data_IF_160287354379
#
_entry.id   IF_160287354379
#
_cell.length_a   1.000
_cell.length_b   1.000
_cell.length_c   1.000
_cell.angle_alpha   90.00
_cell.angle_beta   90.00
_cell.angle_gamma   90.00
#
_symmetry.space_group_name_H-M   'P 1'
#
loop_
_entity.id
_entity.type
_entity.pdbx_description
1 polymer ?
#
# COMPACT_ATOMS: atom_id res chain seq x y z
N UNK A 1 -2.90 -65.06 -53.99
CA UNK A 1 -2.55 -64.48 -52.78
C UNK A 1 -2.32 -63.10 -52.99
N UNK A 2 -3.25 -62.93 -51.30
CA UNK A 2 -4.15 -61.67 -51.04
C UNK A 2 -2.96 -61.30 -50.54
N UNK A 3 -2.76 -60.53 -50.09
CA UNK A 3 -1.62 -59.27 -48.94
C UNK A 3 -2.57 -58.40 -48.80
N UNK A 4 -2.77 -58.46 -47.23
CA UNK A 4 -3.79 -57.72 -46.50
C UNK A 4 -2.53 -56.58 -45.43
N UNK A 5 -2.55 -55.39 -46.29
CA UNK A 5 -2.12 -54.08 -45.51
C UNK A 5 -2.57 -54.06 -44.50
N UNK A 6 -2.26 -53.81 -42.81
CA UNK A 6 -2.47 -53.48 -42.08
C UNK A 6 -1.94 -52.35 -41.63
N UNK A 7 -2.88 -50.84 -41.69
CA UNK A 7 -2.07 -50.15 -41.25
C UNK A 7 -2.86 -49.45 -40.04
N UNK A 8 -1.40 -49.19 -38.90
CA UNK A 8 -1.57 -48.94 -37.65
C UNK A 8 -1.95 -47.34 -37.60
N UNK A 9 -2.58 -47.32 -36.72
CA UNK A 9 -3.88 -46.02 -36.16
C UNK A 9 -3.16 -46.01 -35.32
N UNK A 10 -1.49 -44.83 -34.66
CA UNK A 10 -1.50 -44.49 -33.72
C UNK A 10 -2.10 -43.37 -33.27
N UNK A 11 -2.81 -43.48 -32.25
CA UNK A 11 -3.55 -42.47 -31.01
C UNK A 11 -2.57 -41.77 -30.52
N UNK A 12 -2.11 -40.52 -30.72
CA UNK A 12 -1.31 -39.58 -29.69
C UNK A 12 -2.06 -39.19 -29.01
N UNK A 13 -2.07 -39.11 -27.38
CA UNK A 13 -2.70 -38.47 -26.30
C UNK A 13 -2.30 -37.40 -26.40
N UNK A 14 -3.12 -36.35 -26.52
CA UNK A 14 -2.93 -34.60 -26.52
C UNK A 14 -2.90 -34.54 -24.89
N UNK A 15 -2.01 -34.38 -24.22
CA UNK A 15 -1.95 -33.82 -22.62
C UNK A 15 -2.35 -32.33 -22.93
N UNK A 16 -3.46 -31.89 -22.48
CA UNK A 16 -3.95 -30.51 -22.10
C UNK A 16 -3.01 -30.17 -20.90
N UNK A 17 -2.27 -29.62 -21.06
CA UNK A 17 -1.52 -28.81 -19.93
C UNK A 17 -2.57 -27.46 -19.83
N UNK A 18 -3.59 -27.72 -18.91
CA UNK A 18 -4.38 -26.90 -18.03
C UNK A 18 -3.59 -25.83 -17.21
N UNK A 19 -3.19 -24.60 -18.15
CA UNK A 19 -2.18 -23.36 -17.71
C UNK A 19 -3.05 -22.84 -16.82
N UNK A 20 -3.81 -23.31 -15.28
CA UNK A 20 -4.18 -22.50 -14.40
C UNK A 20 -3.65 -20.74 -14.48
N UNK A 21 -4.73 -20.19 -15.44
CA UNK A 21 -4.54 -18.73 -15.24
C UNK A 21 -5.08 -18.29 -14.52
N UNK A 22 -4.37 -18.01 -13.14
CA UNK A 22 -4.98 -17.38 -11.76
C UNK A 22 -5.60 -15.72 -12.30
N UNK A 23 -6.46 -15.45 -12.85
CA UNK A 23 -6.81 -14.12 -13.13
C UNK A 23 -6.43 -13.20 -12.13
N UNK A 24 -5.73 -12.52 -11.94
CA UNK A 24 -5.11 -11.13 -11.18
C UNK A 24 -6.46 -10.11 -11.15
N UNK A 25 -6.90 -10.41 -9.62
CA UNK A 25 -7.85 -9.04 -9.48
C UNK A 25 -7.52 -7.84 -9.02
N UNK A 26 -8.12 -6.96 -10.00
CA UNK A 26 -7.44 -5.15 -10.17
C UNK A 26 -8.68 -4.83 -9.82
N UNK A 27 -8.10 -3.72 -8.82
CA UNK A 27 -9.25 -3.34 -8.28
C UNK A 27 -9.09 -1.40 -8.80
N UNK A 28 -10.47 -1.14 -9.57
CA UNK A 28 -10.68 0.18 -9.53
C UNK A 28 -11.08 1.25 -8.56
N UNK A 29 -11.79 0.93 -7.71
CA UNK A 29 -12.39 1.46 -6.51
C UNK A 29 -12.78 0.38 -4.99
N UNK A 30 -12.36 0.89 -4.74
CA UNK A 30 -12.33 0.03 -2.87
C UNK A 30 -11.76 0.65 -2.00
N UNK A 31 -11.56 -0.08 -0.99
CA UNK A 31 -10.97 0.20 0.37
C UNK A 31 -9.76 -0.89 0.56
N UNK A 32 -8.62 -1.00 1.15
CA UNK A 32 -7.62 -1.59 1.64
C UNK A 32 -7.63 -1.62 2.51
N UNK A 33 -6.91 -2.18 4.08
CA UNK A 33 -7.48 -2.05 5.21
C UNK A 33 -5.86 -3.28 5.63
N UNK A 34 -4.91 -2.26 6.61
CA UNK A 34 -4.07 -3.07 7.25
C UNK A 34 -3.96 -2.92 9.01
N UNK A 35 -3.55 -3.82 9.30
CA UNK A 35 -3.50 -4.06 10.99
C UNK A 35 -1.73 -3.40 10.96
N UNK A 36 -1.57 -2.70 11.89
CA UNK A 36 -0.18 -2.11 12.16
C UNK A 36 -0.30 -2.55 13.67
N UNK A 37 1.43 -3.46 14.00
CA UNK A 37 1.85 -3.54 15.34
C UNK A 37 3.43 -2.73 14.82
N UNK A 38 3.39 -2.44 16.20
CA UNK A 38 4.57 -1.47 17.08
C UNK A 38 5.35 -2.03 18.08
N UNK A 39 6.81 -2.46 17.30
CA UNK A 39 7.61 -2.69 18.27
C UNK A 39 8.64 -2.17 18.58
N UNK A 40 9.68 -1.78 19.46
CA UNK A 40 10.86 -0.70 19.88
C UNK A 40 11.94 -1.72 20.79
N UNK A 41 13.01 -1.80 19.90
CA UNK A 41 14.56 -2.06 20.90
C UNK A 41 14.88 -1.47 22.03
N UNK A 42 13.83 -0.58 22.38
CA UNK A 42 14.38 -0.07 23.92
C UNK A 42 13.09 -0.29 24.94
N UNK A 43 11.97 -0.28 24.71
CA UNK A 43 11.05 0.09 25.83
C UNK A 43 9.40 -0.58 25.76
N UNK A 44 9.00 -1.27 26.34
CA UNK A 44 7.66 -1.63 25.82
C UNK A 44 6.66 -1.05 26.28
N UNK A 45 6.79 0.26 27.69
CA UNK A 45 5.59 0.69 27.60
C UNK A 45 5.17 2.20 26.81
N UNK A 46 5.96 2.20 25.72
CA UNK A 46 5.42 2.83 24.64
C UNK A 46 4.47 2.56 23.75
N UNK A 47 4.38 0.78 23.97
CA UNK A 47 3.72 0.20 22.28
C UNK A 47 2.55 0.23 23.03
N UNK A 48 2.02 0.10 24.18
CA UNK A 48 0.70 -0.03 25.20
C UNK A 48 -0.48 1.23 24.10
N UNK A 49 0.06 2.26 23.94
CA UNK A 49 -0.17 3.66 23.28
C UNK A 49 -0.83 3.30 21.68
N UNK A 50 -0.04 2.70 21.44
CA UNK A 50 0.05 2.26 19.58
C UNK A 50 -0.87 0.97 19.35
N UNK A 51 -1.69 0.32 20.42
CA UNK A 51 -1.95 -1.06 20.10
C UNK A 51 -3.47 -0.58 19.46
N UNK A 52 -3.58 -1.37 18.39
CA UNK A 52 -4.68 -1.66 17.68
C UNK A 52 -4.32 -0.59 16.43
N UNK A 53 -3.56 0.30 16.20
CA UNK A 53 -3.13 1.03 15.04
C UNK A 53 -3.63 0.39 13.49
N UNK A 54 -4.13 1.09 12.82
CA UNK A 54 -5.00 0.74 11.56
C UNK A 54 -4.47 1.78 10.70
N UNK A 55 -4.48 1.34 9.40
CA UNK A 55 -4.24 2.35 8.39
C UNK A 55 -5.04 1.87 6.96
N UNK A 56 -5.77 2.48 6.35
CA UNK A 56 -6.97 2.18 5.87
C UNK A 56 -6.72 3.47 4.50
N UNK A 57 -6.69 2.62 3.17
CA UNK A 57 -6.65 3.18 2.12
C UNK A 57 -8.32 3.11 1.19
N UNK A 58 -8.45 3.71 0.99
CA UNK A 58 -9.56 4.15 -0.24
C UNK A 58 -9.16 4.61 -1.84
N UNK A 59 -9.94 4.13 -2.43
CA UNK A 59 -9.65 4.32 -3.82
C UNK A 59 -10.16 4.47 -5.24
N UNK A 60 -10.21 5.34 -5.81
CA UNK A 60 -10.85 5.78 -6.71
C UNK A 60 -10.24 5.83 -8.05
N UNK A 61 -10.68 6.03 -9.19
CA UNK A 61 -9.70 6.56 -10.50
C UNK A 61 -9.67 7.85 -10.06
N UNK A 62 -8.27 8.23 -9.81
CA UNK A 62 -7.72 9.35 -9.82
C UNK A 62 -7.56 9.97 -8.39
N UNK A 63 -8.36 9.33 -7.46
CA UNK A 63 -8.47 9.47 -6.22
C UNK A 63 -8.29 8.29 -5.28
N UNK A 64 -7.15 9.17 -4.03
CA UNK A 64 -7.20 8.33 -3.27
C UNK A 64 -7.10 9.03 -1.77
N UNK A 65 -7.47 7.80 -0.84
CA UNK A 65 -7.14 8.80 0.58
C UNK A 65 -6.55 7.38 1.53
N UNK A 66 -5.70 7.93 2.14
CA UNK A 66 -5.00 6.83 3.37
C UNK A 66 -4.93 7.63 4.51
N UNK A 67 -5.74 6.66 5.87
CA UNK A 67 -6.30 6.94 6.88
C UNK A 67 -5.22 6.26 8.19
N UNK A 68 -4.09 6.87 8.96
CA UNK A 68 -3.62 5.71 9.71
C UNK A 68 -4.19 6.18 11.05
N UNK A 69 -5.23 5.24 11.78
CA UNK A 69 -5.71 5.81 13.12
C UNK A 69 -4.84 4.86 14.27
N UNK A 70 -4.58 5.91 15.07
CA UNK A 70 -4.21 5.27 16.49
C UNK A 70 -4.83 5.72 17.47
N UNK A 71 -4.81 5.28 18.96
CA UNK A 71 -4.95 5.89 20.05
C UNK A 71 -4.56 7.06 20.94
N UNK A 72 -3.74 7.79 19.60
CA UNK A 72 -3.09 9.04 19.51
C UNK A 72 -3.95 9.99 19.23
N UNK A 73 -5.07 9.72 18.04
CA UNK A 73 -5.21 10.41 17.06
C UNK A 73 -5.61 9.53 15.26
N UNK A 74 -5.00 10.61 14.44
CA UNK A 74 -5.74 9.78 13.46
C UNK A 74 -4.76 10.99 12.36
N UNK A 75 -4.17 10.53 11.49
CA UNK A 75 -3.87 11.33 10.00
C UNK A 75 -4.17 10.49 8.73
N UNK A 76 -4.70 11.63 7.88
CA UNK A 76 -5.32 11.16 6.66
C UNK A 76 -4.74 12.44 5.64
N UNK A 77 -4.23 11.76 4.38
CA UNK A 77 -3.67 12.32 3.20
C UNK A 77 -4.60 11.70 2.45
N UNK A 78 -5.03 12.92 1.42
CA UNK A 78 -5.97 12.63 0.46
C UNK A 78 -4.89 13.29 -1.07
N UNK A 79 -5.28 12.80 -1.56
CA UNK A 79 -4.43 13.28 -3.38
C UNK A 79 -5.13 12.93 -4.53
N UNK A 80 -5.90 14.20 -5.54
CA UNK A 80 -6.47 14.06 -6.66
C UNK A 80 -5.43 13.95 -7.33
N UNK A 81 -5.24 13.38 -8.22
CA UNK A 81 -3.90 13.11 -9.55
C UNK A 81 -4.71 13.85 -10.83
N UNK A 82 -5.58 13.63 -11.23
CA UNK A 82 -6.27 14.75 -11.96
C UNK A 82 -6.07 16.33 -11.77
N UNK A 83 -6.64 16.50 -10.52
CA UNK A 83 -6.11 18.08 -9.96
C UNK A 83 -4.54 18.46 -9.67
N UNK A 84 -3.70 17.32 -9.62
CA UNK A 84 -2.49 17.58 -8.91
C UNK A 84 -2.64 18.22 -7.64
N UNK A 85 -3.55 17.85 -6.83
CA UNK A 85 -3.55 18.90 -5.27
C UNK A 85 -4.28 17.85 -4.42
N UNK A 86 -3.78 18.00 -3.05
CA UNK A 86 -4.20 17.47 -1.87
C UNK A 86 -3.61 17.88 -0.63
N UNK A 87 -4.41 17.38 0.65
CA UNK A 87 -4.23 17.52 1.75
C UNK A 87 -3.99 16.74 2.73
N UNK A 88 -3.09 16.93 4.13
CA UNK A 88 -3.07 16.45 4.67
C UNK A 88 -3.61 17.01 6.00
N UNK A 89 -4.78 15.92 7.11
CA UNK A 89 -5.96 16.39 8.00
C UNK A 89 -4.73 15.54 8.73
N UNK A 90 -4.88 16.17 10.23
CA UNK A 90 -3.76 15.77 11.92
C UNK A 90 -4.69 16.36 12.50
N UNK A 91 -5.20 15.09 13.59
CA UNK A 91 -5.83 15.00 14.52
C UNK A 91 -5.13 14.31 15.52
N UNK A 92 -4.16 15.20 16.47
CA UNK A 92 -3.76 14.66 17.87
C UNK A 92 -3.55 15.61 18.73
N UNK A 93 -3.84 15.04 20.34
CA UNK A 93 -4.09 16.07 20.96
C UNK A 93 -4.99 17.01 20.98
N UNK A 94 -6.41 17.41 20.83
CA UNK A 94 -7.03 18.00 20.68
C UNK A 94 -6.50 18.92 19.34
N UNK A 95 -5.68 19.09 18.70
CA UNK A 95 -5.55 19.73 17.25
C UNK A 95 -6.07 19.14 16.23
N UNK A 96 -6.28 20.32 15.15
CA UNK A 96 -6.95 19.82 14.07
C UNK A 96 -6.13 20.66 13.27
N UNK A 97 -5.31 19.89 12.03
CA UNK A 97 -4.12 20.59 11.13
C UNK A 97 -5.14 19.84 9.94
N UNK A 98 -4.88 20.94 9.02
CA UNK A 98 -4.87 21.06 7.17
C UNK A 98 -3.86 21.33 6.71
N UNK A 99 -3.21 20.44 6.14
CA UNK A 99 -1.56 21.05 5.71
C UNK A 99 -2.32 20.42 4.25
N UNK A 100 -2.22 21.71 3.34
CA UNK A 100 -2.48 22.10 1.86
C UNK A 100 -1.53 21.50 1.10
N UNK A 101 -1.75 20.58 0.30
CA UNK A 101 -0.32 20.09 -0.81
C UNK A 101 -0.96 20.07 -2.57
N UNK A 102 0.61 21.02 -3.32
CA UNK A 102 0.78 20.49 -4.39
C UNK A 102 0.92 19.51 -5.09
N UNK A 103 1.45 19.11 -6.47
CA UNK A 103 1.59 17.73 -6.93
C UNK A 103 3.17 18.22 -6.25
N UNK A 104 3.57 19.16 -6.48
CA UNK A 104 5.09 19.20 -6.23
C UNK A 104 5.37 18.67 -4.85
N UNK A 105 4.65 18.70 -3.72
CA UNK A 105 4.81 18.47 -2.50
C UNK A 105 4.38 17.32 -2.35
N UNK A 106 3.55 16.57 -3.11
CA UNK A 106 3.36 15.16 -3.52
C UNK A 106 4.25 14.18 -3.59
N UNK A 107 5.21 14.73 -4.86
CA UNK A 107 6.29 13.96 -5.06
C UNK A 107 7.21 14.25 -4.06
N UNK A 108 7.28 15.25 -3.35
CA UNK A 108 8.74 15.24 -2.26
C UNK A 108 7.92 14.81 -1.40
N UNK A 109 6.65 14.55 -0.65
CA UNK A 109 6.33 13.72 0.55
C UNK A 109 6.50 12.05 0.13
N UNK A 110 6.16 11.56 -1.27
CA UNK A 110 6.80 10.00 -1.43
C UNK A 110 7.98 10.07 -2.16
N UNK A 111 8.78 10.71 -2.34
CA UNK A 111 10.24 10.51 -2.91
C UNK A 111 11.06 9.16 -2.22
N UNK A 112 10.90 9.10 -1.00
CA UNK A 112 11.53 7.81 -0.19
C UNK A 112 11.08 6.42 -1.45
N UNK A 113 9.78 6.39 -1.46
CA UNK A 113 8.91 5.07 -2.25
C UNK A 113 9.33 5.25 -3.45
N UNK A 114 9.46 6.39 -3.80
CA UNK A 114 9.40 6.26 -5.56
C UNK A 114 10.90 6.48 -5.99
N UNK A 115 12.10 6.67 -4.89
CA UNK A 115 13.43 5.68 -4.98
C UNK A 115 13.78 4.42 -4.79
N UNK A 116 12.85 3.71 -4.34
CA UNK A 116 12.90 2.22 -3.88
C UNK A 116 12.62 1.30 -5.81
N UNK A 117 14.27 0.72 -5.54
CA UNK A 117 14.00 -0.47 -6.74
C UNK A 117 14.31 -1.91 -6.04
N UNK A 118 12.99 -2.49 -6.36
CA UNK A 118 12.73 -3.75 -6.18
C UNK A 118 13.46 -5.00 -7.01
N UNK A 119 14.09 -5.64 -6.31
CA UNK A 119 14.73 -7.25 -6.72
C UNK A 119 13.21 -7.89 -5.77
N UNK A 120 12.77 -8.74 -6.74
CA UNK A 120 11.86 -9.63 -6.67
C UNK A 120 12.12 -11.43 -6.38
N UNK A 121 12.24 -11.80 -5.70
CA UNK A 121 12.32 -13.40 -5.57
C UNK A 121 11.33 -14.19 -6.17
N UNK A 122 11.77 -15.70 -6.80
CA UNK A 122 11.62 -16.25 -7.32
C UNK A 122 10.18 -17.19 -7.08
N UNK A 123 10.64 -17.53 -5.75
CA UNK A 123 10.00 -17.87 -4.33
C UNK A 123 8.88 -17.57 -4.34
N UNK A 124 7.98 -18.33 -3.86
CA UNK A 124 6.21 -17.62 -3.37
C UNK A 124 6.36 -18.40 -1.90
N UNK A 125 5.40 -17.94 -0.74
CA UNK A 125 5.53 -17.82 0.64
C UNK A 125 3.85 -17.64 0.89
N UNK A 126 2.69 -18.25 2.04
CA UNK A 126 1.74 -18.01 2.39
C UNK A 126 1.80 -16.93 3.60
N UNK A 127 0.70 -15.68 3.44
CA UNK A 127 1.15 -15.06 4.26
C UNK A 127 -0.59 -14.38 4.05
N UNK A 128 -1.25 -14.13 5.73
CA UNK A 128 -2.29 -13.68 5.45
C UNK A 128 -3.37 -14.47 4.78
N UNK A 129 -3.07 -15.75 4.01
CA UNK A 129 -4.15 -16.42 3.42
C UNK A 129 -3.79 -15.98 1.82
N UNK A 130 -2.79 -14.59 1.49
CA UNK A 130 -2.63 -14.67 0.23
C UNK A 130 -1.48 -15.50 -0.18
N UNK A 131 -0.80 -15.95 -1.68
CA UNK A 131 0.00 -16.66 -1.99
C UNK A 131 1.28 -15.21 -2.74
N UNK A 132 2.38 -14.89 -1.48
CA UNK A 132 2.69 -14.13 -1.85
C UNK A 132 4.23 -13.92 -2.31
N UNK A 133 4.99 -12.77 -3.16
CA UNK A 133 6.32 -13.34 -3.50
C UNK A 133 7.05 -12.00 -1.91
N UNK A 134 8.06 -12.22 -2.32
CA UNK A 134 9.46 -11.18 -1.14
C UNK A 134 9.88 -10.61 -2.18
N UNK A 135 9.99 -8.94 -2.10
CA UNK A 135 10.46 -7.89 -2.42
C UNK A 135 11.59 -7.02 -2.11
N UNK A 136 12.93 -7.30 -2.26
CA UNK A 136 13.63 -6.48 -1.05
C UNK A 136 14.51 -5.07 -1.90
N UNK A 137 14.99 -4.07 -1.54
CA UNK A 137 15.42 -2.76 -1.90
C UNK A 137 15.99 -2.23 -0.86
N UNK A 138 17.25 -2.00 -1.62
CA UNK A 138 18.05 -0.66 -0.38
C UNK A 138 17.56 0.62 -0.51
N UNK A 139 17.16 1.08 0.76
CA UNK A 139 17.05 2.47 1.22
C UNK A 139 18.50 2.88 1.17
N UNK A 140 17.84 4.52 0.97
CA UNK A 140 19.15 5.83 0.96
C UNK A 140 20.09 5.47 2.23
N UNK A 141 19.47 5.15 3.20
CA UNK A 141 20.57 4.96 4.52
C UNK A 141 21.36 3.48 4.55
N UNK A 142 21.25 2.82 3.36
CA UNK A 142 21.77 1.76 3.30
C UNK A 142 21.56 0.15 3.94
N UNK A 143 20.01 0.29 4.29
CA UNK A 143 19.69 -0.86 4.77
C UNK A 143 18.99 -1.35 3.86
N UNK A 144 18.28 -2.43 3.81
CA UNK A 144 17.47 -3.78 3.27
C UNK A 144 16.08 -3.64 3.94
N UNK A 145 14.78 -2.96 2.66
CA UNK A 145 13.81 -2.85 3.01
C UNK A 145 13.23 -3.91 2.20
N UNK A 146 12.33 -4.61 2.61
CA UNK A 146 11.55 -5.89 2.31
C UNK A 146 10.00 -5.56 2.35
N UNK A 147 9.41 -5.98 1.31
CA UNK A 147 8.09 -5.94 1.03
C UNK A 147 7.81 -7.14 0.91
N UNK A 148 6.64 -8.03 1.20
CA UNK A 148 5.84 -9.59 0.92
C UNK A 148 4.22 -8.89 0.26
N UNK A 149 4.44 -9.10 -1.03
CA UNK A 149 3.27 -8.78 -1.79
C UNK A 149 2.71 -9.80 -2.74
N UNK A 150 1.05 -9.98 -3.03
CA UNK A 150 0.42 -10.72 -4.05
C UNK A 150 0.79 -10.24 -5.33
N UNK A 151 0.88 -10.96 -5.83
CA UNK A 151 0.88 -10.80 -7.85
C UNK A 151 -0.86 -10.52 -8.35
N UNK A 152 -1.99 -11.44 -7.07
CA UNK A 152 -2.87 -12.22 -7.45
C UNK A 152 -4.04 -10.81 -7.23
N UNK A 153 -3.31 -9.46 -6.61
CA UNK A 153 -4.58 -7.99 -6.48
C UNK A 153 -3.39 -6.84 -6.83
N UNK A 154 -3.87 -6.33 -7.79
CA UNK A 154 -3.25 -5.16 -8.41
C UNK A 154 -4.65 -3.89 -8.14
N UNK A 155 -4.06 -2.66 -7.75
CA UNK A 155 -4.86 -1.57 -7.47
C UNK A 155 -4.42 -0.69 -9.32
N UNK A 156 -5.51 -0.06 -9.69
CA UNK A 156 -5.27 0.85 -11.05
C UNK A 156 -4.75 1.80 -10.46
N UNK A 157 -5.16 2.97 -9.57
CA UNK A 157 -5.07 4.08 -8.64
C UNK A 157 -3.27 3.42 -8.21
N UNK A 158 -2.30 4.04 -8.97
CA UNK A 158 -1.09 3.59 -8.23
C UNK A 158 -0.51 5.49 -7.25
N UNK A 159 -1.53 6.54 -7.57
CA UNK A 159 -0.84 7.40 -7.05
C UNK A 159 -1.99 8.02 -5.23
N UNK A 160 -1.23 6.64 -4.65
CA UNK A 160 -1.53 7.21 -2.90
C UNK A 160 -0.43 7.00 -2.57
N UNK A 161 -0.91 7.35 -0.81
CA UNK A 161 0.52 7.48 -0.10
C UNK A 161 1.19 6.54 0.33
N UNK A 162 2.31 6.07 -0.10
CA UNK A 162 3.24 5.23 0.99
C UNK A 162 2.63 4.15 -0.67
N UNK A 163 2.99 4.43 -1.56
CA UNK A 163 2.31 2.82 -3.17
C UNK A 163 4.21 3.06 -3.05
N UNK A 164 4.34 1.80 -2.89
CA UNK A 164 5.25 0.83 -3.96
C UNK A 164 5.34 0.83 -5.37
N UNK A 165 6.23 0.68 -5.72
CA UNK A 165 6.94 0.02 -7.47
C UNK A 165 6.52 -0.92 -7.63
N UNK A 166 5.37 -2.30 -6.76
CA UNK A 166 5.57 -3.52 -7.44
C UNK A 166 4.24 -3.96 -7.86
N UNK A 167 4.38 -5.46 -9.04
CA UNK A 167 3.61 -5.78 -9.60
C UNK A 167 2.41 -6.20 -8.64
N UNK A 168 1.97 -5.77 -7.31
CA UNK A 168 0.93 -6.75 -7.09
C UNK A 168 0.67 -5.96 -5.59
N UNK A 169 -0.33 -6.34 -4.79
CA UNK A 169 -0.25 -5.20 -3.54
C UNK A 169 0.67 -5.79 -2.33
N UNK A 170 0.68 -5.13 -1.63
CA UNK A 170 1.85 -5.33 -0.66
C UNK A 170 0.94 -6.27 0.52
N UNK A 171 1.10 -7.07 1.58
CA UNK A 171 0.75 -7.89 2.15
C UNK A 171 1.13 -7.63 3.67
N UNK A 172 2.70 -8.06 3.39
CA UNK A 172 3.47 -7.15 4.79
C UNK A 172 4.66 -6.58 4.47
N UNK A 173 4.74 -5.75 5.55
CA UNK A 173 5.94 -4.83 5.33
C UNK A 173 6.02 -4.19 6.59
N UNK A 174 7.61 -3.58 6.60
CA UNK A 174 7.81 -3.08 7.98
C UNK A 174 8.84 -1.91 7.81
N UNK A 175 8.54 -0.71 8.14
CA UNK A 175 9.04 1.04 8.12
C UNK A 175 9.51 1.19 9.45
N UNK A 176 10.71 1.44 9.54
CA UNK A 176 11.40 2.06 10.99
C UNK A 176 11.83 3.38 10.82
N UNK A 177 10.65 3.87 11.97
CA UNK A 177 10.96 4.99 12.67
C UNK A 177 11.66 5.62 13.81
N UNK A 178 12.89 6.16 13.90
CA UNK A 178 13.14 6.32 15.22
C UNK A 178 13.88 4.79 15.91
N UNK A 179 13.79 4.73 17.00
CA UNK A 179 13.43 2.89 17.49
C UNK A 179 12.36 2.60 17.45
N UNK A 180 11.41 2.53 16.90
CA UNK A 180 10.57 2.34 16.55
C UNK A 180 10.32 1.24 15.21
N UNK A 181 9.44 0.06 15.30
CA UNK A 181 9.58 -0.69 13.83
C UNK A 181 8.26 -0.95 13.83
N UNK A 182 7.18 -0.02 12.92
CA UNK A 182 5.70 -0.09 12.39
C UNK A 182 5.42 -1.67 11.49
N UNK A 183 5.21 -2.43 11.76
CA UNK A 183 4.80 -3.83 10.84
C UNK A 183 3.09 -3.61 10.28
N UNK A 184 3.04 -3.41 9.27
CA UNK A 184 1.93 -3.41 8.06
C UNK A 184 1.61 -4.71 8.05
N UNK A 185 0.17 -5.40 8.21
CA UNK A 185 -0.56 -6.61 7.64
C UNK A 185 -1.49 -6.21 6.77
N UNK A 186 -1.80 -6.83 6.33
CA UNK A 186 -2.71 -6.45 5.20
C UNK A 186 -4.26 -7.63 5.72
N UNK A 187 -5.28 -7.08 6.17
CA UNK A 187 -6.52 -7.89 6.59
C UNK A 187 -7.46 -7.48 5.95
N UNK A 188 -7.47 -7.10 4.92
CA UNK A 188 -8.73 -7.02 4.13
C UNK A 188 -8.64 -5.81 2.71
N UNK A 189 -9.38 -6.56 1.65
CA UNK A 189 -9.40 -6.15 0.45
C UNK A 189 -10.76 -5.83 -0.08
N UNK A 190 -11.40 -4.89 -0.22
CA UNK A 190 -12.88 -4.83 -0.85
C UNK A 190 -13.67 -4.00 -1.54
N UNK A 191 -14.00 -4.49 -3.06
CA UNK A 191 -13.96 -4.17 -3.94
C UNK A 191 -15.44 -2.94 -3.88
N UNK A 192 -15.69 -2.00 -3.85
CA UNK A 192 -16.79 -1.11 -3.71
C UNK A 192 -16.55 -0.02 -3.88
N UNK A 193 -17.83 0.25 -4.54
CA UNK A 193 -17.99 1.67 -4.56
C UNK A 193 -17.67 2.74 -3.48
N UNK A 194 -17.25 4.09 -3.74
CA UNK A 194 -16.10 4.82 -2.94
C UNK A 194 -16.89 6.19 -2.65
N UNK A 195 -18.01 6.66 -1.41
CA UNK A 195 -17.99 8.18 -1.76
C UNK A 195 -17.55 9.29 -2.03
N UNK A 196 -17.49 9.80 -2.91
CA UNK A 196 -16.81 10.97 -3.43
C UNK A 196 -16.77 12.14 -2.12
N UNK A 197 -17.40 12.02 -1.34
CA UNK A 197 -17.10 12.95 0.51
C UNK A 197 -16.06 12.58 0.78
N UNK A 198 -15.63 11.56 0.96
CA UNK A 198 -14.24 10.74 1.70
C UNK A 198 -13.28 11.59 1.25
N UNK A 199 -13.16 12.19 0.17
CA UNK A 199 -11.94 12.59 -0.66
C UNK A 199 -12.34 14.18 -0.57
N UNK A 200 -13.25 15.23 -0.30
CA UNK A 200 -13.48 16.42 -0.08
C UNK A 200 -12.50 17.08 1.11
N UNK A 201 -11.92 18.30 0.71
CA UNK A 201 -11.37 18.72 1.89
C UNK A 201 -12.42 19.69 2.84
N UNK A 202 -12.49 19.73 4.15
CA UNK A 202 -13.26 20.00 5.63
C UNK A 202 -13.01 21.81 5.34
N UNK A 203 -14.61 22.10 4.96
CA UNK A 203 -14.98 23.33 4.76
C UNK A 203 -14.53 24.35 6.43
N UNK A 204 -14.03 23.72 7.54
CA UNK A 204 -14.06 24.42 8.75
C UNK A 204 -13.51 23.55 9.52
N UNK A 205 -13.08 23.90 10.55
CA UNK A 205 -12.54 22.79 12.13
C UNK A 205 -11.17 22.74 12.13
N UNK A 206 -10.36 23.39 10.96
CA UNK A 206 -8.92 22.72 10.77
C UNK A 206 -8.67 24.31 11.05
N UNK A 207 -7.02 24.39 11.55
CA UNK A 207 -6.14 25.17 11.35
C UNK A 207 -5.68 24.85 9.88
N UNK A 208 -5.98 25.99 8.94
CA UNK A 208 -5.38 25.74 7.51
C UNK A 208 -3.87 25.76 7.51
N UNK A 209 -2.54 25.78 6.78
CA UNK A 209 -1.52 25.72 6.06
C UNK A 209 -1.05 25.34 5.46
N UNK A 210 -0.04 25.32 4.83
CA UNK A 210 0.94 24.73 3.49
C UNK A 210 1.75 24.26 4.14
N UNK A 211 1.86 22.95 3.12
CA UNK A 211 3.08 21.87 3.10
C UNK A 211 4.39 22.42 3.95
N UNK A 212 4.70 23.46 3.56
CA UNK A 212 6.44 23.76 3.59
C UNK A 212 6.39 24.73 5.46
N UNK A 213 5.05 25.19 5.09
CA UNK A 213 4.85 25.85 6.71
C UNK A 213 5.02 24.28 7.89
N UNK A 214 4.33 23.12 7.02
CA UNK A 214 4.15 21.79 8.49
C UNK A 214 5.41 21.41 8.12
N UNK A 215 6.33 21.35 7.19
CA UNK A 215 7.59 20.83 7.86
C UNK A 215 8.47 21.43 8.08
N UNK A 216 8.62 23.02 8.15
CA UNK A 216 9.27 24.04 9.04
C UNK A 216 9.02 23.90 10.66
N UNK A 217 7.17 23.94 11.19
CA UNK A 217 7.46 22.64 12.39
C UNK A 217 7.51 21.79 12.71
N UNK A 218 8.39 20.80 11.89
CA UNK A 218 8.93 19.64 12.20
C UNK A 218 10.15 20.24 12.33
N UNK A 219 10.73 20.85 11.73
CA UNK A 219 12.42 21.10 12.22
C UNK A 219 12.53 21.65 13.74
N UNK A 220 11.50 22.20 13.83
CA UNK A 220 11.49 23.36 14.75
C UNK A 220 11.57 22.50 16.17
N UNK A 221 10.62 21.53 16.24
CA UNK A 221 10.93 20.78 17.47
C UNK A 221 11.67 19.53 17.61
#
# INVERSE_FOLDING_TARGET
MKNYLYTYFTVVPSFFFSNFLFAQKQISEGSIEYAISISSAKDNKTLDKFNGATLKLFVRPGLSRTIMQSSLGAEATVFNSNLGKGFILKEYSGQKLLITMTKANWVQKNQWNNNLNFSVDANTVELNGYSCKKATANTPDGKTFTVYFTPGITITNTDYNNAFKLPGLPVQYEIQSGNLTFKYSLVNVTEQRIDAALFEEPKSGYRVMTYDEGQQMKQGN
#
